data_IF_100905770331
#
_entry.id   IF_100905770331
#
_cell.length_a   1.000
_cell.length_b   1.000
_cell.length_c   1.000
_cell.angle_alpha   90.00
_cell.angle_beta   90.00
_cell.angle_gamma   90.00
#
_symmetry.space_group_name_H-M   'P 1'
#
loop_
_entity.id
_entity.type
_entity.pdbx_description
1 polymer ?
#
# COMPACT_ATOMS: atom_id res chain seq x y z
N UNK A 1 -43.08 -4.54 32.18
CA UNK A 1 -41.94 -5.35 32.23
C UNK A 1 -41.59 -5.32 30.53
N UNK A 2 -41.08 -4.27 29.83
CA UNK A 2 -40.84 -4.26 28.50
C UNK A 2 -39.63 -4.58 28.54
N UNK A 3 -38.68 -5.52 28.17
CA UNK A 3 -37.72 -6.13 27.39
C UNK A 3 -36.97 -5.11 26.19
N UNK A 4 -35.91 -4.66 26.74
CA UNK A 4 -34.68 -4.16 26.46
C UNK A 4 -34.69 -4.48 24.65
N UNK A 5 -34.91 -3.92 23.93
CA UNK A 5 -34.78 -4.14 22.18
C UNK A 5 -33.36 -3.88 22.04
N UNK A 6 -32.35 -5.07 22.01
CA UNK A 6 -30.89 -5.80 21.20
C UNK A 6 -30.77 -5.18 20.38
N UNK A 7 -29.90 -3.82 20.53
CA UNK A 7 -29.35 -3.24 19.31
C UNK A 7 -28.47 -4.01 19.01
N UNK A 8 -28.58 -4.72 17.93
CA UNK A 8 -27.33 -5.36 17.04
C UNK A 8 -26.88 -4.67 16.11
N UNK A 9 -25.83 -4.17 16.98
CA UNK A 9 -24.49 -3.59 16.42
C UNK A 9 -24.56 -4.44 15.10
N UNK A 10 -24.86 -4.33 13.96
CA UNK A 10 -23.72 -4.69 12.32
C UNK A 10 -22.86 -4.86 12.61
N UNK A 11 -22.12 -5.94 12.59
CA UNK A 11 -20.92 -6.21 12.76
C UNK A 11 -20.40 -6.75 12.05
N UNK A 12 -20.57 -5.94 10.60
CA UNK A 12 -20.11 -6.01 8.90
C UNK A 12 -18.85 -4.62 9.04
N UNK A 13 -17.80 -5.27 8.56
CA UNK A 13 -16.32 -4.63 8.53
C UNK A 13 -16.94 -3.73 7.13
N UNK A 14 -16.12 -2.13 6.93
CA UNK A 14 -16.54 -1.46 5.58
C UNK A 14 -15.97 -2.57 4.76
N UNK A 15 -16.23 -2.75 3.03
CA UNK A 15 -15.35 -3.41 2.10
C UNK A 15 -14.69 -2.30 1.30
N UNK A 16 -13.13 -2.63 1.51
CA UNK A 16 -12.20 -2.26 1.02
C UNK A 16 -11.72 -2.84 -0.72
N UNK A 17 -11.53 -2.44 -1.77
CA UNK A 17 -10.79 -2.58 -2.96
C UNK A 17 -9.01 -2.32 -3.00
N UNK A 18 -8.38 -3.20 -2.97
CA UNK A 18 -6.98 -3.39 -3.18
C UNK A 18 -6.35 -3.44 -4.35
N UNK A 19 -6.49 -2.53 -5.02
CA UNK A 19 -5.77 -2.71 -6.74
C UNK A 19 -4.40 -2.71 -6.89
N UNK A 20 -3.94 -3.69 -7.43
CA UNK A 20 -2.32 -3.81 -7.92
C UNK A 20 -1.55 -4.20 -6.30
N UNK A 21 -2.53 -5.50 -6.08
CA UNK A 21 -2.33 -5.94 -4.37
C UNK A 21 -0.93 -6.64 -4.28
N UNK A 22 -0.32 -7.14 -5.13
CA UNK A 22 0.96 -8.15 -5.33
C UNK A 22 0.73 -9.14 -3.98
N UNK A 23 1.15 -9.10 -3.29
CA UNK A 23 1.87 -10.16 -2.18
C UNK A 23 0.63 -9.43 -0.61
N UNK A 24 -0.37 -8.29 -1.04
CA UNK A 24 -1.49 -7.97 0.19
C UNK A 24 -0.68 -7.43 1.66
N UNK A 25 0.55 -6.75 1.38
CA UNK A 25 0.70 -5.78 2.54
C UNK A 25 0.17 -4.78 2.93
N UNK A 26 -0.43 -3.72 1.71
CA UNK A 26 -1.57 -3.15 2.21
C UNK A 26 -2.88 -4.08 2.83
N UNK A 27 -3.27 -4.69 1.74
CA UNK A 27 -4.31 -5.37 2.32
C UNK A 27 -4.77 -6.06 4.42
N UNK A 28 -3.18 -6.54 4.62
CA UNK A 28 -3.22 -7.30 5.57
C UNK A 28 -3.26 -6.24 6.58
N UNK A 29 -2.59 -4.49 6.58
CA UNK A 29 -3.10 -3.70 7.41
C UNK A 29 -4.25 -3.44 7.32
N UNK A 30 -4.80 -2.68 6.17
CA UNK A 30 -6.36 -2.34 6.33
C UNK A 30 -7.54 -3.66 7.17
N UNK A 31 -7.08 -4.87 6.77
CA UNK A 31 -7.84 -5.76 7.62
C UNK A 31 -7.57 -5.42 9.75
N UNK A 32 -6.03 -5.64 9.43
CA UNK A 32 -6.01 -5.53 10.75
C UNK A 32 -6.51 -4.05 11.25
N UNK A 33 -6.67 -3.06 10.18
CA UNK A 33 -7.44 -1.82 10.68
C UNK A 33 -8.86 -2.11 10.82
N UNK A 34 -9.37 -2.79 10.49
CA UNK A 34 -11.11 -3.17 10.49
C UNK A 34 -11.84 -3.16 9.40
N UNK A 35 -11.17 -3.41 8.01
CA UNK A 35 -11.76 -3.56 6.94
C UNK A 35 -11.56 -5.28 6.56
N UNK A 36 -12.80 -5.47 5.74
CA UNK A 36 -12.88 -6.56 4.96
C UNK A 36 -12.09 -5.95 2.94
N UNK A 37 -10.94 -6.67 3.08
CA UNK A 37 -10.60 -6.50 1.86
C UNK A 37 -10.65 -7.33 0.55
N UNK A 38 -10.80 -6.67 -0.60
CA UNK A 38 -10.94 -8.13 -1.91
C UNK A 38 -9.71 -7.34 -2.55
N UNK A 39 -8.47 -7.81 -2.90
CA UNK A 39 -7.31 -7.79 -4.08
C UNK A 39 -7.80 -8.04 -5.82
N UNK A 40 -6.94 -7.20 -6.06
CA UNK A 40 -7.02 -6.89 -7.49
C UNK A 40 -5.29 -6.78 -7.94
N UNK A 41 -5.25 -8.09 -8.86
CA UNK A 41 -3.72 -8.26 -9.53
C UNK A 41 -3.95 -8.59 -11.03
N UNK A 42 -3.45 -8.53 -11.91
CA UNK A 42 -2.87 -8.80 -13.03
C UNK A 42 -2.27 -10.30 -13.36
N UNK A 43 -1.60 -10.52 -12.12
CA UNK A 43 -0.64 -11.51 -11.96
C UNK A 43 -1.56 -12.05 -10.62
N UNK A 44 -1.80 -13.90 -11.37
CA UNK A 44 -1.62 -14.39 -10.25
C UNK A 44 -1.19 -14.50 -8.74
N UNK A 45 -1.68 -14.21 -7.73
CA UNK A 45 -1.16 -14.04 -6.39
C UNK A 45 -1.25 -15.30 -4.74
N UNK A 46 -0.96 -16.35 -5.28
CA UNK A 46 -1.55 -17.39 -4.58
C UNK A 46 -1.00 -17.08 -2.89
N UNK A 47 0.03 -16.17 -2.67
CA UNK A 47 -0.22 -16.16 -1.63
C UNK A 47 -0.52 -14.50 -0.60
N UNK A 48 -1.56 -14.17 -1.51
CA UNK A 48 -2.20 -13.15 -1.01
C UNK A 48 -3.35 -13.84 0.13
N UNK A 49 -3.79 -13.30 1.03
CA UNK A 49 -4.08 -13.28 2.38
C UNK A 49 -5.34 -13.34 2.55
N UNK A 50 -5.98 -12.63 1.53
CA UNK A 50 -7.62 -11.81 1.08
C UNK A 50 -8.21 -12.47 -0.22
N UNK A 51 -9.61 -12.74 0.09
CA UNK A 51 -10.06 -12.94 -1.44
C UNK A 51 -9.27 -12.04 -2.23
N UNK A 52 -9.22 -12.56 -3.34
CA UNK A 52 -8.95 -12.17 -4.66
C UNK A 52 -9.35 -12.40 -5.95
N UNK A 53 -9.13 -11.49 -6.94
CA UNK A 53 -9.44 -11.50 -8.23
C UNK A 53 -8.57 -11.44 -9.36
N UNK A 54 -7.82 -12.20 -10.01
CA UNK A 54 -7.04 -11.59 -11.10
C UNK A 54 -8.35 -11.43 -12.53
N UNK A 55 -7.57 -9.84 -12.37
CA UNK A 55 -8.12 -9.16 -13.88
C UNK A 55 -7.05 -7.86 -13.59
N UNK A 56 -7.33 -7.33 -15.13
CA UNK A 56 -6.59 -5.74 -15.37
C UNK A 56 -7.53 -5.03 -14.09
N UNK A 57 -6.51 -3.96 -13.58
CA UNK A 57 -7.21 -3.50 -12.12
C UNK A 57 -7.81 -1.84 -13.06
N UNK A 58 -7.23 -1.54 -14.07
CA UNK A 58 -8.05 -0.62 -14.54
C UNK A 58 -9.59 -0.59 -15.05
N UNK A 59 -9.59 -1.83 -15.95
CA UNK A 59 -10.60 -2.79 -16.71
C UNK A 59 -11.79 -3.03 -15.68
N UNK A 60 -11.11 -3.52 -14.49
CA UNK A 60 -11.95 -3.94 -13.52
C UNK A 60 -12.97 -3.21 -12.88
N UNK A 61 -11.63 -1.57 -12.34
CA UNK A 61 -12.48 -1.04 -11.77
C UNK A 61 -13.63 -0.33 -12.69
N UNK A 62 -13.35 0.12 -14.01
CA UNK A 62 -13.99 0.17 -14.84
C UNK A 62 -15.26 0.02 -14.70
N UNK A 63 -15.73 -1.71 -14.87
CA UNK A 63 -16.75 -2.97 -14.57
C UNK A 63 -17.42 -2.50 -13.88
N UNK A 64 -16.34 -1.97 -11.98
CA UNK A 64 -17.29 -1.94 -11.14
C UNK A 64 -17.82 -0.53 -11.24
N UNK A 65 -17.26 0.64 -11.93
CA UNK A 65 -18.16 1.60 -11.75
C UNK A 65 -19.22 1.92 -12.69
N UNK A 66 -19.26 1.14 -13.87
CA UNK A 66 -20.62 0.82 -14.73
C UNK A 66 -21.41 -0.14 -14.60
N UNK A 67 -21.27 -0.71 -13.75
CA UNK A 67 -22.33 -2.16 -13.14
C UNK A 67 -22.85 -1.63 -12.30
N UNK A 68 -22.39 -0.52 -10.98
CA UNK A 68 -22.95 0.20 -10.16
C UNK A 68 -22.07 -0.21 -9.00
N UNK A 69 -21.87 -1.61 -8.68
CA UNK A 69 -21.18 -2.54 -7.81
C UNK A 69 -19.84 -1.67 -7.19
N UNK A 70 -19.81 -0.51 -7.46
CA UNK A 70 -18.45 -0.10 -6.71
C UNK A 70 -19.04 0.84 -5.42
N UNK A 71 -20.22 0.73 -4.95
CA UNK A 71 -21.12 1.53 -4.08
C UNK A 71 -20.94 0.55 -2.82
N UNK A 72 -21.11 -1.06 -3.48
CA UNK A 72 -20.60 -1.80 -2.31
C UNK A 72 -19.27 -1.70 -1.36
N UNK A 73 -18.31 -1.20 -1.81
CA UNK A 73 -16.65 -0.63 -1.31
C UNK A 73 -16.84 0.75 -0.52
N UNK A 74 -16.49 0.94 0.74
CA UNK A 74 -16.43 1.91 1.27
C UNK A 74 -15.06 3.18 1.04
N UNK A 75 -14.03 2.18 0.35
CA UNK A 75 -12.90 3.08 0.24
C UNK A 75 -11.82 1.58 -0.81
N UNK A 76 -10.96 2.60 -1.66
CA UNK A 76 -10.31 1.98 -2.60
C UNK A 76 -8.61 2.34 -2.33
N UNK A 77 -8.19 1.34 -2.02
CA UNK A 77 -6.35 1.33 -2.40
C UNK A 77 -5.98 1.46 -3.36
N UNK A 78 -4.69 2.09 -3.92
CA UNK A 78 -4.34 1.36 -5.15
C UNK A 78 -2.60 1.47 -4.86
N UNK A 79 -1.89 0.78 -5.21
CA UNK A 79 -0.02 0.59 -5.60
C UNK A 79 0.28 -0.01 -6.84
N UNK A 80 0.08 1.25 -7.76
CA UNK A 80 0.00 1.04 -9.18
C UNK A 80 1.90 1.02 -9.61
N UNK A 81 2.37 0.32 -10.67
CA UNK A 81 4.17 -0.49 -11.17
C UNK A 81 4.12 0.65 -11.06
N UNK A 82 5.68 0.92 -10.42
CA UNK A 82 6.00 2.49 -10.35
C UNK A 82 7.68 2.57 -10.55
N UNK A 83 7.59 1.73 -11.93
CA UNK A 83 9.33 1.89 -12.89
C UNK A 83 8.91 2.65 -13.52
N UNK A 84 8.04 3.66 -13.83
CA UNK A 84 8.13 4.96 -14.92
C UNK A 84 8.46 5.54 -13.81
N UNK A 85 8.48 6.24 -12.74
CA UNK A 85 9.31 7.23 -12.04
C UNK A 85 10.02 6.84 -10.43
N UNK A 86 9.98 5.48 -10.45
CA UNK A 86 10.97 5.55 -9.35
C UNK A 86 12.18 5.79 -8.91
N UNK A 87 12.76 6.41 -8.28
CA UNK A 87 13.84 6.79 -7.79
C UNK A 87 15.18 5.89 -8.12
N UNK A 88 14.96 4.56 -7.55
CA UNK A 88 15.70 3.26 -7.84
C UNK A 88 15.51 2.75 -9.50
N UNK A 89 14.22 3.12 -9.89
CA UNK A 89 14.55 3.00 -11.77
C UNK A 89 15.19 3.74 -12.40
N UNK A 90 14.88 5.44 -12.42
CA UNK A 90 15.27 6.08 -13.03
C UNK A 90 16.48 5.81 -13.95
N UNK A 91 17.33 5.58 -13.27
CA UNK A 91 19.42 5.89 -13.40
C UNK A 91 19.12 4.69 -14.76
N UNK A 92 18.78 3.46 -14.06
CA UNK A 92 18.54 2.34 -15.09
C UNK A 92 17.53 2.61 -16.74
N UNK A 93 16.35 3.04 -16.32
CA UNK A 93 15.45 3.65 -17.48
C UNK A 93 16.22 4.50 -18.81
N UNK A 94 16.79 5.09 -17.83
CA UNK A 94 17.56 6.64 -18.36
C UNK A 94 18.93 5.25 -19.23
N UNK A 95 19.40 4.98 -18.67
CA UNK A 95 20.50 4.26 -19.72
C UNK A 95 20.22 3.22 -20.29
N UNK A 96 19.52 2.72 -20.16
CA UNK A 96 19.02 1.25 -21.18
C UNK A 96 17.47 1.54 -22.32
N UNK A 97 17.40 3.02 -21.66
CA UNK A 97 15.79 3.38 -22.71
C UNK A 97 14.43 2.91 -22.65
N UNK A 98 14.67 2.63 -21.07
CA UNK A 98 13.35 1.68 -20.82
C UNK A 98 12.13 2.29 -20.23
N UNK A 99 12.38 3.93 -20.07
CA UNK A 99 11.51 4.81 -19.96
C UNK A 99 10.21 4.83 -20.82
N UNK A 100 10.51 4.57 -21.86
CA UNK A 100 9.25 4.77 -22.87
C UNK A 100 8.53 3.28 -23.06
N UNK A 101 8.66 2.20 -22.34
CA UNK A 101 8.06 1.01 -21.93
C UNK A 101 7.59 0.45 -20.63
N UNK A 102 7.82 1.93 -19.70
CA UNK A 102 6.71 1.89 -18.68
C UNK A 102 5.64 2.83 -18.92
N UNK A 103 4.43 2.38 -18.75
CA UNK A 103 3.14 3.72 -18.84
C UNK A 103 2.99 4.18 -17.29
N UNK A 104 2.69 4.89 -17.72
CA UNK A 104 2.25 5.86 -16.36
C UNK A 104 0.68 5.60 -16.37
N UNK A 105 0.13 5.20 -14.67
CA UNK A 105 -0.55 4.89 -15.59
C UNK A 105 -1.58 5.16 -14.35
N UNK A 106 -1.08 6.20 -13.05
CA UNK A 106 -1.22 7.50 -12.22
C UNK A 106 -2.59 8.09 -12.97
N UNK A 107 -2.23 9.00 -13.66
CA UNK A 107 -3.43 10.03 -14.35
C UNK A 107 -4.92 9.50 -14.73
N UNK A 108 -4.43 8.26 -15.55
CA UNK A 108 -5.93 7.76 -16.20
C UNK A 108 -6.94 6.70 -14.61
N UNK A 109 -5.98 6.03 -13.92
CA UNK A 109 -6.23 5.55 -12.48
C UNK A 109 -7.13 6.74 -11.73
N UNK A 110 -6.29 7.58 -11.35
CA UNK A 110 -6.76 9.02 -10.63
C UNK A 110 -8.35 8.94 -11.30
N UNK A 111 -8.76 9.38 -12.51
CA UNK A 111 -9.77 9.65 -13.35
C UNK A 111 -10.58 8.64 -13.13
N UNK A 112 -10.60 7.02 -12.90
CA UNK A 112 -11.10 6.34 -12.66
C UNK A 112 -12.01 6.41 -10.81
N UNK A 113 -10.80 6.79 -10.14
CA UNK A 113 -10.74 6.67 -8.68
C UNK A 113 -12.00 7.84 -8.56
N UNK A 114 -11.33 9.02 -9.69
CA UNK A 114 -12.50 9.94 -8.90
C UNK A 114 -14.18 9.84 -9.49
N UNK A 115 -13.67 9.06 -10.62
CA UNK A 115 -15.43 8.68 -10.54
C UNK A 115 -16.16 7.59 -9.90
N UNK A 116 -15.37 6.66 -9.17
CA UNK A 116 -15.81 6.50 -8.36
C UNK A 116 -17.20 7.02 -7.12
N UNK A 117 -16.63 8.24 -6.77
CA UNK A 117 -17.25 8.72 -5.63
C UNK A 117 -16.74 8.50 -4.29
N UNK A 118 -15.98 7.42 -4.25
CA UNK A 118 -15.27 6.99 -2.71
C UNK A 118 -13.95 8.01 -2.67
N UNK A 119 -13.89 7.40 -1.43
CA UNK A 119 -12.51 8.14 -0.74
C UNK A 119 -11.67 7.11 -1.15
N UNK A 120 -10.11 7.13 -1.59
CA UNK A 120 -8.96 6.70 -2.51
C UNK A 120 -7.83 6.72 -1.37
N UNK A 121 -6.91 5.93 -2.16
CA UNK A 121 -5.54 6.07 -1.51
C UNK A 121 -4.44 5.91 -2.82
N UNK A 122 -3.56 6.58 -3.26
CA UNK A 122 -2.83 5.64 -4.08
C UNK A 122 -1.24 5.91 -3.49
N UNK A 123 -0.54 5.06 -3.47
CA UNK A 123 0.47 4.68 -2.79
C UNK A 123 1.63 4.46 -3.79
N UNK A 124 2.73 5.05 -3.65
CA UNK A 124 4.05 5.08 -4.69
C UNK A 124 5.54 5.73 -3.70
N UNK A 125 6.60 4.51 -4.01
CA UNK A 125 7.31 4.86 -3.87
C UNK A 125 8.01 6.37 -3.92
N UNK A 126 9.22 6.92 -3.06
CA UNK A 126 9.34 8.39 -3.54
C UNK A 126 10.40 8.28 -4.86
N UNK A 127 10.15 9.55 -5.06
CA UNK A 127 10.58 9.42 -6.66
C UNK A 127 9.52 10.36 -7.42
N UNK A 128 9.34 10.51 -8.92
CA UNK A 128 9.21 11.28 -9.59
C UNK A 128 8.03 10.94 -10.37
N UNK A 129 7.02 9.90 -9.45
CA UNK A 129 5.49 9.76 -9.98
C UNK A 129 5.02 10.95 -9.78
N UNK A 130 3.81 11.06 -10.51
CA UNK A 130 2.76 11.96 -10.72
C UNK A 130 1.80 12.08 -9.68
N UNK A 131 2.13 11.55 -8.28
CA UNK A 131 1.22 11.13 -6.84
C UNK A 131 1.41 12.95 -6.10
N UNK A 132 0.36 13.06 -5.71
CA UNK A 132 0.33 14.54 -4.53
C UNK A 132 0.95 13.54 -3.19
N UNK A 133 1.70 14.32 -2.78
CA UNK A 133 2.02 13.34 -1.42
C UNK A 133 1.41 14.50 -0.23
N UNK A 134 0.34 13.59 0.20
CA UNK A 134 -1.12 13.99 1.36
C UNK A 134 -0.27 13.61 2.45
N UNK A 135 0.28 12.55 2.22
CA UNK A 135 1.27 11.69 3.66
C UNK A 135 1.93 11.00 3.27
N UNK A 136 3.12 11.40 3.83
CA UNK A 136 4.71 10.22 3.94
C UNK A 136 4.95 9.58 4.67
N UNK A 137 4.98 8.30 4.75
CA UNK A 137 5.59 7.67 5.91
C UNK A 137 6.91 6.69 6.04
N UNK A 138 7.40 5.82 6.68
CA UNK A 138 8.31 5.77 6.82
C UNK A 138 8.34 4.19 7.72
N UNK A 139 9.55 3.07 7.91
CA UNK A 139 9.45 2.31 8.35
C UNK A 139 9.47 2.43 10.06
N UNK A 140 10.61 4.11 10.95
CA UNK A 140 10.83 4.50 11.50
C UNK A 140 9.99 4.48 12.56
N UNK A 141 8.66 5.01 11.89
CA UNK A 141 7.24 5.93 12.29
C UNK A 141 6.83 4.69 13.05
N UNK A 142 6.94 3.43 12.72
CA UNK A 142 6.02 1.96 13.08
C UNK A 142 7.33 1.25 13.88
N UNK A 143 8.52 1.37 14.16
CA UNK A 143 9.62 0.49 14.51
C UNK A 143 10.34 -0.55 13.83
N UNK A 144 9.75 -0.48 12.44
CA UNK A 144 10.18 -1.14 11.61
C UNK A 144 11.61 -1.62 11.25
N UNK A 145 12.30 -2.24 10.37
CA UNK A 145 13.28 -3.19 10.84
C UNK A 145 14.05 -2.35 9.24
N UNK A 146 13.58 -1.40 8.59
CA UNK A 146 13.49 -0.68 7.10
C UNK A 146 13.06 0.03 7.29
N UNK A 147 13.48 1.46 6.39
CA UNK A 147 13.02 2.87 6.21
C UNK A 147 11.51 2.84 5.18
N UNK A 148 12.01 2.33 3.86
CA UNK A 148 11.00 2.18 3.24
C UNK A 148 9.60 3.42 3.18
N UNK A 149 10.78 4.39 2.53
CA UNK A 149 10.03 5.92 2.90
C UNK A 149 8.65 5.35 1.58
N UNK A 150 7.40 5.70 1.63
CA UNK A 150 6.53 5.79 0.36
C UNK A 150 5.48 7.00 0.58
N UNK A 151 4.78 7.52 -0.47
CA UNK A 151 4.13 8.78 -0.84
C UNK A 151 2.91 8.27 -1.24
N UNK A 152 1.56 8.51 -0.04
CA UNK A 152 0.42 8.59 -0.26
C UNK A 152 -0.07 9.78 -0.79
N UNK A 153 -1.20 9.78 -1.59
CA UNK A 153 -1.95 10.50 -2.27
C UNK A 153 -3.97 9.85 -1.54
N UNK A 154 -4.32 11.09 -1.13
CA UNK A 154 -5.46 10.73 -0.45
C UNK A 154 -7.00 11.67 -1.47
N UNK A 155 -7.43 10.91 -1.62
CA UNK A 155 -8.67 11.57 -2.78
C UNK A 155 -10.02 11.38 -1.56
N UNK A 156 -10.73 12.53 -1.63
CA UNK A 156 -12.20 13.12 -0.84
C UNK A 156 -12.15 12.71 0.71
N UNK A 157 -10.82 12.36 0.94
CA UNK A 157 -10.53 12.59 2.71
C UNK A 157 -9.40 13.16 3.00
N UNK A 158 -8.75 13.19 4.75
CA UNK A 158 -7.78 14.01 4.78
C UNK A 158 -7.15 13.42 5.60
N UNK A 159 -6.46 13.14 6.49
CA UNK A 159 -5.49 12.41 7.83
C UNK A 159 -3.83 13.63 7.99
N UNK A 160 -4.38 13.61 9.41
CA UNK A 160 -2.83 14.37 9.79
C UNK A 160 -1.15 14.07 9.11
N UNK A 161 -0.33 14.63 9.03
CA UNK A 161 0.84 13.94 8.79
C UNK A 161 1.53 13.71 10.27
N UNK A 162 1.84 12.27 10.48
CA UNK A 162 2.16 12.11 11.50
C UNK A 162 4.06 12.49 11.50
N UNK A 163 4.24 12.73 13.39
CA UNK A 163 5.97 13.00 13.60
C UNK A 163 6.85 11.75 12.89
N UNK A 164 8.03 12.32 12.17
CA UNK A 164 8.61 11.68 11.63
C UNK A 164 9.85 11.50 12.63
N UNK A 165 10.38 10.36 13.27
CA UNK A 165 11.59 10.61 14.46
C UNK A 165 12.80 10.35 13.91
N UNK A 166 13.79 10.88 14.31
CA UNK A 166 15.11 10.45 14.00
C UNK A 166 15.51 8.85 13.19
N UNK A 167 15.93 8.61 12.26
CA UNK A 167 16.66 7.36 12.05
C UNK A 167 17.61 6.89 13.08
N UNK A 168 17.07 5.61 13.85
CA UNK A 168 18.28 5.31 14.63
C UNK A 168 19.81 4.73 13.98
N UNK A 169 19.86 4.68 12.54
CA UNK A 169 20.96 4.42 12.03
C UNK A 169 21.15 4.50 10.26
N UNK A 170 22.01 3.79 9.90
CA UNK A 170 21.75 3.56 8.78
C UNK A 170 21.14 1.72 7.93
N UNK A 171 20.80 1.68 6.62
CA UNK A 171 20.87 0.68 6.31
C UNK A 171 22.04 -0.19 5.91
N UNK A 172 21.72 -1.55 6.71
CA UNK A 172 22.92 -2.33 6.24
C UNK A 172 23.26 -3.03 5.12
N UNK A 173 23.95 -3.05 4.54
CA UNK A 173 24.98 -3.50 3.73
C UNK A 173 26.11 -2.57 2.74
N UNK A 174 26.55 -2.88 1.94
CA UNK A 174 27.57 -2.37 0.71
C UNK A 174 26.97 -1.35 0.40
N UNK A 175 27.90 -0.11 0.68
CA UNK A 175 27.59 1.59 -0.51
C UNK A 175 29.26 2.37 -0.64
N UNK A 176 29.03 2.17 -2.36
CA UNK A 176 30.28 2.47 -2.98
C UNK A 176 31.53 1.08 -2.37
N UNK A 177 31.52 0.44 -2.28
CA UNK A 177 32.43 -0.61 -1.66
C UNK A 177 32.68 -0.54 -0.39
N UNK A 178 31.99 0.32 0.59
CA UNK A 178 32.29 0.51 2.03
C UNK A 178 31.19 -0.17 2.36
N UNK A 179 31.18 -1.09 3.14
CA UNK A 179 30.21 -2.09 4.39
C UNK A 179 29.98 -1.08 5.61
N UNK A 180 28.55 -0.90 5.84
CA UNK A 180 27.87 -0.13 6.88
C UNK A 180 27.20 -0.80 7.64
N UNK A 181 27.23 -1.02 9.13
CA UNK A 181 26.14 -2.19 9.84
C UNK A 181 24.98 -0.79 9.96
N UNK A 182 24.33 -1.16 10.79
CA UNK A 182 22.54 -0.81 11.06
C UNK A 182 21.38 -1.41 11.50
N UNK A 183 20.46 -1.12 11.86
CA UNK A 183 19.37 -1.51 12.13
C UNK A 183 18.15 -1.79 11.60
N UNK A 184 18.41 -0.98 10.03
CA UNK A 184 17.62 -1.44 9.12
C UNK A 184 17.87 -2.55 7.71
N UNK A 185 17.22 -3.04 7.32
CA UNK A 185 17.26 -4.42 6.07
C UNK A 185 16.99 -3.05 4.87
N UNK A 186 17.99 -4.33 3.63
CA UNK A 186 17.32 -3.37 2.24
C UNK A 186 16.30 -4.34 1.88
N UNK A 187 15.20 -4.65 1.55
CA UNK A 187 14.31 -5.63 1.44
C UNK A 187 14.11 -5.12 -0.28
N UNK A 188 15.49 -5.23 -1.18
CA UNK A 188 15.26 -4.74 -2.35
C UNK A 188 16.38 -5.45 -3.27
N UNK A 189 16.66 -6.04 -4.53
CA UNK A 189 17.83 -6.33 -5.39
C UNK A 189 18.09 -7.66 -4.14
N UNK A 190 18.77 -8.30 -5.12
CA UNK A 190 19.84 -9.53 -4.72
C UNK A 190 21.10 -9.53 -3.97
N UNK A 191 22.14 -10.02 -3.15
CA UNK A 191 23.31 -10.09 -2.94
C UNK A 191 23.90 -8.71 -2.36
N UNK A 192 25.35 -8.52 -2.11
CA UNK A 192 25.64 -7.31 -1.44
C UNK A 192 25.12 -6.61 -0.18
N UNK A 193 25.15 -7.72 0.57
CA UNK A 193 24.62 -7.76 1.77
C UNK A 193 23.59 -7.52 2.18
N UNK A 194 22.45 -7.68 0.93
CA UNK A 194 21.09 -7.76 1.12
C UNK A 194 20.11 -8.45 1.68
N UNK A 195 19.51 -7.86 2.44
CA UNK A 195 18.02 -9.04 3.68
C UNK A 195 17.90 -10.19 2.99
N UNK A 196 18.16 -11.34 3.41
CA UNK A 196 17.48 -12.54 3.84
C UNK A 196 15.80 -12.47 3.74
N UNK A 197 15.37 -13.42 2.97
CA UNK A 197 14.01 -13.31 3.16
C UNK A 197 13.63 -13.27 4.56
N UNK A 198 14.26 -14.65 5.58
CA UNK A 198 13.73 -14.06 7.00
C UNK A 198 13.36 -12.71 7.60
N UNK A 199 14.94 -12.20 7.24
CA UNK A 199 15.11 -10.97 7.73
C UNK A 199 14.21 -9.71 6.93
N UNK A 200 13.81 -10.01 5.82
CA UNK A 200 12.77 -9.23 5.17
C UNK A 200 11.35 -9.08 6.17
N UNK A 201 10.81 -10.63 6.17
CA UNK A 201 9.53 -10.79 6.63
C UNK A 201 9.66 -10.52 7.92
N UNK A 202 10.73 -10.36 8.81
CA UNK A 202 10.57 -9.51 10.22
C UNK A 202 10.22 -8.53 10.10
N UNK A 203 11.77 -7.28 9.27
CA UNK A 203 11.50 -6.31 9.14
C UNK A 203 10.44 -5.28 8.60
N UNK A 204 9.87 -5.69 7.94
CA UNK A 204 8.34 -5.79 7.32
C UNK A 204 6.89 -6.22 8.19
N UNK A 205 7.10 -7.15 8.76
CA UNK A 205 6.27 -7.91 9.54
C UNK A 205 4.97 -8.38 8.22
N UNK A 206 5.97 -8.79 7.26
CA UNK A 206 4.88 -9.99 6.51
C UNK A 206 5.50 -11.44 6.54
N UNK A 207 4.72 -12.27 7.02
CA UNK A 207 5.02 -13.59 7.31
C UNK A 207 4.35 -14.53 6.50
N UNK A 208 3.45 -14.53 5.59
CA UNK A 208 2.81 -15.32 4.58
C UNK A 208 3.31 -15.36 3.46
N UNK A 209 4.27 -15.18 3.08
CA UNK A 209 5.19 -15.33 2.11
C UNK A 209 6.73 -15.32 2.05
N UNK A 210 7.19 -16.25 1.47
CA UNK A 210 9.03 -16.04 1.61
C UNK A 210 9.47 -15.86 -0.17
N UNK A 211 8.20 -15.77 -1.07
CA UNK A 211 8.61 -15.14 -2.05
C UNK A 211 9.44 -14.00 -1.84
N UNK A 212 10.98 -13.65 -2.06
CA UNK A 212 11.32 -12.50 -2.05
C UNK A 212 10.99 -11.39 -3.36
N UNK A 213 10.76 -11.69 -4.27
CA UNK A 213 9.81 -10.71 -5.38
C UNK A 213 9.00 -10.32 -4.78
N UNK A 214 7.67 -10.79 -3.56
CA UNK A 214 6.81 -10.10 -3.09
C UNK A 214 6.48 -9.45 -2.17
N UNK A 215 8.38 -9.72 -1.43
CA UNK A 215 8.36 -9.40 -0.15
C UNK A 215 9.26 -7.67 -0.41
N UNK A 216 9.90 -7.63 -1.72
CA UNK A 216 10.43 -6.56 -2.53
C UNK A 216 9.47 -5.38 -3.16
N UNK A 217 8.29 -5.88 -3.62
CA UNK A 217 7.10 -5.28 -4.11
C UNK A 217 5.86 -4.70 -3.13
N UNK A 218 6.27 -5.31 -1.49
CA UNK A 218 5.00 -5.03 -0.60
C UNK A 218 5.20 -3.89 -0.36
N UNK A 219 4.43 -3.07 0.21
CA UNK A 219 4.25 -2.22 1.20
C UNK A 219 4.39 -2.35 2.94
N UNK A 220 4.79 -2.18 4.27
CA UNK A 220 4.61 -2.87 5.28
C UNK A 220 3.23 -2.52 5.87
N UNK A 221 2.31 -3.35 6.08
CA UNK A 221 0.94 -4.08 6.68
C UNK A 221 1.08 -2.65 7.72
N UNK A 222 1.67 -2.01 8.47
CA UNK A 222 1.73 -0.93 9.68
C UNK A 222 1.67 0.05 8.81
N UNK A 223 1.59 0.65 7.84
CA UNK A 223 1.31 1.75 7.08
C UNK A 223 -0.32 1.98 6.62
N UNK A 224 -0.67 0.84 5.92
CA UNK A 224 -2.06 0.56 5.72
C UNK A 224 -3.12 0.54 7.28
N UNK A 225 -2.40 0.34 7.72
CA UNK A 225 -3.28 0.02 8.98
C UNK A 225 -3.27 1.09 10.08
N UNK A 226 -2.29 1.86 10.00
CA UNK A 226 -2.17 3.30 10.18
C UNK A 226 -3.79 4.49 9.79
N UNK A 227 -3.40 4.12 8.57
CA UNK A 227 -4.04 4.85 7.19
C UNK A 227 -5.15 4.47 7.27
N UNK A 228 -5.58 3.08 7.86
CA UNK A 228 -7.11 2.67 7.79
C UNK A 228 -7.73 2.94 8.62
N UNK A 229 -7.34 2.92 10.43
CA UNK A 229 -7.18 3.49 11.79
C UNK A 229 -8.54 4.98 11.71
N UNK A 230 -7.34 5.74 10.76
CA UNK A 230 -7.11 6.97 10.66
C UNK A 230 -8.66 7.43 10.05
N UNK A 231 -8.34 6.52 8.53
CA UNK A 231 -10.06 6.59 7.97
C UNK A 231 -11.19 6.30 8.53
N UNK A 232 -11.29 5.13 9.27
CA UNK A 232 -12.62 4.24 10.34
C UNK A 232 -13.00 5.57 11.17
N UNK A 233 -11.69 6.23 11.83
CA UNK A 233 -12.15 7.51 13.44
C UNK A 233 -12.78 8.84 12.86
N UNK A 234 -12.60 8.78 11.58
CA UNK A 234 -13.19 10.08 10.75
C UNK A 234 -14.34 9.29 10.18
N UNK A 235 -14.81 8.54 9.55
CA UNK A 235 -15.76 8.00 9.38
C UNK A 235 -17.08 7.87 10.58
N UNK A 236 -16.77 7.66 11.55
CA UNK A 236 -17.48 7.24 12.82
C UNK A 236 -17.82 8.91 13.35
N UNK A 237 -16.89 9.76 12.95
CA UNK A 237 -17.22 11.00 13.31
C UNK A 237 -18.23 11.58 12.68
N UNK A 238 -18.28 11.57 11.26
CA UNK A 238 -18.97 12.13 10.37
C UNK A 238 -20.38 11.07 10.40
N UNK A 239 -20.61 10.21 11.28
CA UNK A 239 -21.95 9.52 10.81
C UNK A 239 -22.37 10.26 12.54
N UNK A 240 -21.86 10.39 13.76
CA UNK A 240 -22.19 11.29 14.92
C UNK A 240 -22.19 12.86 14.73
N UNK A 241 -22.42 13.51 14.06
CA UNK A 241 -22.41 14.37 13.82
C UNK A 241 -23.94 15.27 12.82
#
# INVERSE_FOLDING_TARGET
MTQPTDIRRDDHRPLLLDLFCCAGGAAAGYHRAGFDVIGVDIVDRPNYPHPFVRADALEYLAGLIASGEIARFAAVHTSPPCQAGCALTIGTNTARGWGRKHVQLIPALRTLLDATGLPYVIEQPTGKAPVRRDLWLCGEMFHLGVLRHRNFELGGWTMPQPAHPKHRGYVRGYRHGVYRDGPYVAPYGAGGGKATVPEMQQAMGITWTDVREELTEAIPPAYSEHIGRAFLAQAALEVAA
#
